data_IF_232026412509
#
_entry.id   IF_232026412509
#
_cell.length_a   1.000
_cell.length_b   1.000
_cell.length_c   1.000
_cell.angle_alpha   90.00
_cell.angle_beta   90.00
_cell.angle_gamma   90.00
#
_symmetry.space_group_name_H-M   'P 1'
#
loop_
_entity.id
_entity.type
_entity.pdbx_description
1 polymer ?
#
# COMPACT_ATOMS: atom_id res chain seq x y z
N UNK A 1 9.57 -46.49 1.99
CA UNK A 1 10.57 -46.30 1.97
C UNK A 1 11.19 -45.08 2.92
N UNK A 2 12.30 -45.29 3.30
CA UNK A 2 12.67 -44.47 4.54
C UNK A 2 13.11 -42.87 4.37
N UNK A 3 12.14 -41.78 4.70
CA UNK A 3 12.33 -40.31 4.54
C UNK A 3 13.53 -39.79 5.21
N UNK A 4 14.51 -39.69 4.21
CA UNK A 4 15.79 -39.21 4.97
C UNK A 4 16.04 -37.62 5.00
N UNK A 5 17.08 -37.12 6.14
CA UNK A 5 16.97 -35.49 6.10
C UNK A 5 17.54 -34.80 4.90
N UNK A 6 17.80 -35.17 3.78
CA UNK A 6 18.67 -35.36 2.40
C UNK A 6 17.04 -34.54 1.68
N UNK A 7 16.32 -35.76 1.92
CA UNK A 7 14.84 -35.95 0.91
C UNK A 7 13.64 -34.24 1.56
N UNK A 8 14.09 -34.26 2.76
CA UNK A 8 13.28 -33.05 3.44
C UNK A 8 14.03 -31.58 3.42
N UNK A 9 15.35 -31.71 3.41
CA UNK A 9 16.23 -30.51 2.92
C UNK A 9 15.84 -30.17 1.63
N UNK A 10 15.75 -31.17 0.34
CA UNK A 10 15.50 -31.33 -0.80
C UNK A 10 14.41 -30.03 -1.06
N UNK A 11 13.35 -31.11 -0.49
CA UNK A 11 12.15 -30.79 -0.74
C UNK A 11 11.53 -29.18 -0.40
N UNK A 12 12.18 -29.05 1.35
CA UNK A 12 11.91 -27.87 1.53
C UNK A 12 12.82 -26.25 0.39
N UNK A 13 13.98 -27.01 -0.18
CA UNK A 13 14.56 -26.05 -0.97
C UNK A 13 13.89 -25.89 -2.13
N UNK A 14 12.91 -26.67 -2.72
CA UNK A 14 12.15 -26.63 -4.01
C UNK A 14 11.11 -25.49 -3.19
N UNK A 15 10.38 -26.15 -2.44
CA UNK A 15 8.82 -25.25 -1.70
C UNK A 15 9.00 -24.35 -0.91
N UNK A 16 10.49 -23.58 -0.09
CA UNK A 16 10.10 -22.75 1.20
C UNK A 16 9.66 -23.10 2.29
N UNK A 17 9.00 -24.53 2.25
CA UNK A 17 8.05 -24.58 3.35
C UNK A 17 8.77 -24.95 4.72
N UNK A 18 8.51 -25.31 5.89
CA UNK A 18 8.53 -25.92 6.87
C UNK A 18 9.47 -26.87 7.04
N UNK A 19 10.34 -27.18 8.12
CA UNK A 19 10.77 -28.60 8.02
C UNK A 19 9.67 -29.94 8.22
N UNK A 20 8.84 -29.40 9.30
CA UNK A 20 8.17 -30.79 9.97
C UNK A 20 6.94 -30.59 8.95
N UNK A 21 6.53 -29.73 8.06
CA UNK A 21 5.79 -29.57 7.04
C UNK A 21 6.21 -31.03 5.26
N UNK A 22 7.33 -30.66 5.71
CA UNK A 22 8.08 -30.99 3.95
C UNK A 22 8.55 -32.72 4.57
N UNK A 23 8.58 -32.82 5.79
CA UNK A 23 8.48 -34.31 6.62
C UNK A 23 7.14 -34.91 6.55
N UNK A 24 6.08 -33.83 6.98
CA UNK A 24 4.85 -35.02 6.80
C UNK A 24 4.34 -35.36 5.46
N UNK A 25 4.44 -33.83 4.36
CA UNK A 25 3.94 -33.96 3.16
C UNK A 25 4.45 -35.47 2.39
N UNK A 26 6.61 -35.76 2.86
CA UNK A 26 6.84 -36.77 2.40
C UNK A 26 6.50 -38.05 2.65
N UNK A 27 5.84 -38.21 3.82
CA UNK A 27 5.91 -39.24 4.80
C UNK A 27 4.05 -39.48 3.95
N UNK A 28 3.30 -38.71 3.57
CA UNK A 28 2.21 -38.80 2.86
C UNK A 28 2.23 -39.40 1.76
N UNK A 29 3.30 -38.56 1.04
CA UNK A 29 3.49 -38.78 -0.57
C UNK A 29 4.08 -40.37 -0.44
N UNK A 30 4.83 -40.86 0.41
CA UNK A 30 5.81 -42.31 0.22
C UNK A 30 7.15 -41.96 -0.50
N UNK A 31 7.61 -40.76 0.01
CA UNK A 31 8.63 -40.54 -0.77
C UNK A 31 8.69 -39.74 -2.18
N UNK A 32 7.25 -39.39 -2.50
CA UNK A 32 7.55 -38.87 -3.73
C UNK A 32 7.37 -37.68 -3.43
N UNK A 33 8.82 -37.09 -4.74
CA UNK A 33 8.84 -35.73 -4.27
C UNK A 33 7.75 -34.65 -5.00
N UNK A 34 7.39 -35.09 -6.13
CA UNK A 34 6.35 -34.14 -6.76
C UNK A 34 4.72 -34.33 -5.94
N UNK A 35 4.45 -35.31 -5.72
CA UNK A 35 3.31 -35.36 -5.12
C UNK A 35 3.44 -34.85 -3.22
N UNK A 36 4.39 -34.35 -2.95
CA UNK A 36 4.45 -34.31 -1.66
C UNK A 36 4.67 -32.61 -1.62
N UNK A 37 5.03 -32.29 -3.31
CA UNK A 37 5.38 -30.71 -2.99
C UNK A 37 3.69 -30.37 -3.37
N UNK A 38 2.70 -30.31 -4.43
CA UNK A 38 1.40 -30.76 -4.25
C UNK A 38 0.52 -30.84 -3.38
N UNK A 39 0.62 -31.70 -2.55
CA UNK A 39 0.42 -31.45 -0.68
C UNK A 39 0.95 -30.72 -0.24
N UNK A 40 1.88 -29.77 -0.10
CA UNK A 40 2.25 -28.77 0.53
C UNK A 40 1.57 -27.62 0.08
N UNK A 41 1.07 -27.67 -1.38
CA UNK A 41 0.51 -26.46 -2.13
C UNK A 41 -0.80 -26.15 -1.53
N UNK A 42 -1.64 -27.35 -1.40
CA UNK A 42 -2.75 -27.69 -0.99
C UNK A 42 -3.16 -27.36 0.89
N UNK A 43 -1.74 -27.69 1.38
CA UNK A 43 -1.89 -27.43 2.67
C UNK A 43 -1.66 -26.13 2.93
N UNK A 44 -0.94 -25.42 2.02
CA UNK A 44 -0.93 -23.93 2.16
C UNK A 44 -2.39 -23.04 1.90
N UNK A 45 -2.82 -23.46 0.85
CA UNK A 45 -4.33 -23.01 0.43
C UNK A 45 -5.72 -22.73 1.87
N UNK A 46 -5.64 -24.61 2.39
CA UNK A 46 -5.99 -24.53 4.07
C UNK A 46 -5.27 -23.20 5.04
N UNK A 47 -4.01 -23.54 4.97
CA UNK A 47 -3.51 -22.59 5.70
C UNK A 47 -4.07 -21.11 5.66
N UNK A 48 -3.83 -20.74 4.79
CA UNK A 48 -4.46 -19.49 4.27
C UNK A 48 -6.13 -19.14 4.94
N UNK A 49 -6.86 -19.65 4.44
CA UNK A 49 -8.34 -19.56 4.43
C UNK A 49 -8.40 -19.63 5.95
N UNK A 50 -7.77 -20.87 6.85
CA UNK A 50 -7.91 -20.68 8.36
C UNK A 50 -7.17 -19.03 8.74
N UNK A 51 -6.33 -18.61 8.07
CA UNK A 51 -5.49 -17.08 8.46
C UNK A 51 -6.80 -16.14 8.44
N UNK A 52 -7.42 -16.12 7.10
CA UNK A 52 -8.57 -15.36 6.68
C UNK A 52 -8.73 -14.08 7.60
N UNK A 53 -8.95 -14.37 8.45
CA UNK A 53 -9.77 -13.69 9.62
C UNK A 53 -8.71 -13.01 10.39
N UNK A 54 -7.12 -13.54 10.52
CA UNK A 54 -5.94 -12.01 11.66
C UNK A 54 -6.28 -10.97 10.66
N UNK A 55 -5.63 -10.04 11.74
CA UNK A 55 -5.45 -8.89 11.08
C UNK A 55 -3.97 -8.45 10.88
N UNK A 56 -4.11 -8.29 9.56
CA UNK A 56 -2.83 -7.91 8.57
C UNK A 56 -2.56 -6.29 8.28
N UNK A 57 -1.51 -5.50 9.44
CA UNK A 57 -1.72 -4.35 9.31
C UNK A 57 -0.42 -3.74 9.00
N UNK A 58 0.96 -4.74 9.18
CA UNK A 58 2.16 -4.47 8.90
C UNK A 58 2.29 -4.66 7.45
N UNK A 59 3.83 -4.73 7.22
CA UNK A 59 3.85 -4.75 5.59
C UNK A 59 4.74 -3.94 4.93
N UNK A 60 4.30 -3.77 3.38
CA UNK A 60 4.76 -2.46 2.53
C UNK A 60 4.08 -1.76 1.67
N UNK A 61 4.42 -0.83 1.33
CA UNK A 61 3.80 0.24 0.07
C UNK A 61 5.43 -0.34 -1.13
N UNK A 62 5.31 -0.96 -2.28
CA UNK A 62 5.92 -0.59 -3.28
C UNK A 62 5.64 0.41 -4.25
N UNK A 63 6.73 0.60 -5.15
CA UNK A 63 6.17 1.12 -6.62
C UNK A 63 6.88 0.95 -7.41
N UNK A 64 6.33 1.10 -8.54
CA UNK A 64 7.30 0.22 -9.92
C UNK A 64 6.75 1.51 -10.83
N UNK A 65 7.76 2.30 -11.86
CA UNK A 65 7.60 2.67 -13.09
C UNK A 65 8.16 2.37 -14.55
N UNK A 66 7.36 2.82 -15.63
CA UNK A 66 8.20 1.61 -16.33
C UNK A 66 9.75 2.45 -17.10
N UNK A 67 10.58 2.34 -17.76
CA UNK A 67 11.53 2.77 -18.32
C UNK A 67 11.47 4.01 -18.78
N UNK A 68 10.44 4.29 -19.53
CA UNK A 68 9.58 5.20 -20.46
C UNK A 68 9.10 6.28 -19.45
N UNK A 69 8.74 6.09 -18.07
CA UNK A 69 7.74 6.49 -17.18
C UNK A 69 6.62 7.30 -17.85
N UNK A 70 6.10 6.25 -18.49
CA UNK A 70 4.18 6.85 -18.72
C UNK A 70 3.17 5.58 -18.35
N UNK A 71 4.10 4.76 -17.69
CA UNK A 71 3.31 4.15 -16.95
C UNK A 71 3.83 3.64 -15.88
N UNK A 72 3.10 3.34 -14.15
CA UNK A 72 3.55 3.06 -12.74
C UNK A 72 2.62 2.34 -12.24
N UNK A 73 3.09 1.98 -11.39
CA UNK A 73 2.02 1.88 -9.97
C UNK A 73 2.32 1.24 -8.55
N UNK A 74 1.29 1.47 -7.98
CA UNK A 74 2.01 1.49 -6.37
C UNK A 74 1.06 0.16 -6.08
N UNK A 75 1.48 -0.57 -5.09
CA UNK A 75 0.95 -1.68 -4.07
C UNK A 75 0.85 -1.72 -2.79
N UNK A 76 -0.01 -2.06 -2.15
CA UNK A 76 -0.07 -2.37 -0.20
C UNK A 76 -0.07 -3.80 -0.38
N UNK A 77 1.30 -4.49 -0.03
CA UNK A 77 1.06 -5.81 0.72
C UNK A 77 1.45 -5.83 2.41
N UNK A 78 0.13 -6.38 2.86
CA UNK A 78 0.12 -6.58 4.61
C UNK A 78 0.72 -7.97 4.62
N UNK A 79 1.06 -7.74 6.23
CA UNK A 79 1.33 -9.50 6.64
C UNK A 79 1.35 -8.99 8.41
N UNK A 80 1.31 -9.94 9.38
CA UNK A 80 0.74 -9.64 10.69
C UNK A 80 1.88 -8.89 11.44
N UNK A 81 2.97 -9.02 11.03
CA UNK A 81 4.00 -8.64 11.91
C UNK A 81 5.40 -7.83 10.76
N UNK A 82 5.89 -7.00 11.27
CA UNK A 82 7.06 -6.06 11.03
C UNK A 82 7.98 -7.04 10.51
N UNK A 83 8.35 -8.17 11.31
CA UNK A 83 9.48 -9.49 11.39
C UNK A 83 9.57 -10.13 9.60
N UNK A 84 7.88 -10.33 9.29
CA UNK A 84 7.74 -10.86 8.01
C UNK A 84 8.13 -9.51 7.15
N UNK A 85 7.27 -8.51 6.94
CA UNK A 85 7.50 -7.71 6.18
C UNK A 85 9.20 -6.86 5.91
N UNK A 86 9.82 -7.19 7.36
CA UNK A 86 11.53 -6.91 6.87
C UNK A 86 11.95 -8.04 5.92
N UNK A 87 11.11 -9.34 5.79
CA UNK A 87 12.36 -10.64 4.94
C UNK A 87 12.60 -10.59 3.60
N UNK A 88 13.74 -10.65 3.16
CA UNK A 88 13.89 -10.82 1.12
C UNK A 88 12.86 -11.48 0.79
N UNK A 89 12.11 -12.30 0.98
CA UNK A 89 11.21 -13.37 -0.07
C UNK A 89 9.71 -12.09 -0.03
N UNK A 90 9.77 -11.38 1.12
CA UNK A 90 8.31 -10.92 1.77
C UNK A 90 8.85 -9.84 0.49
N UNK A 91 9.76 -8.70 0.84
CA UNK A 91 9.92 -7.37 -0.02
C UNK A 91 10.21 -8.17 -1.59
N UNK A 92 10.70 -8.99 -1.93
CA UNK A 92 10.67 -9.78 -3.31
C UNK A 92 9.70 -9.88 -3.82
N UNK A 93 8.69 -10.19 -2.87
CA UNK A 93 7.41 -10.63 -3.84
C UNK A 93 6.41 -9.39 -4.18
N UNK A 94 6.87 -8.70 -2.84
CA UNK A 94 6.07 -7.25 -3.14
C UNK A 94 6.65 -5.98 -4.20
N UNK A 95 7.97 -6.41 -4.66
CA UNK A 95 8.50 -5.55 -5.52
C UNK A 95 7.98 -6.38 -7.05
N UNK A 96 8.14 -7.50 -7.30
CA UNK A 96 7.30 -8.51 -8.37
C UNK A 96 6.10 -8.71 -8.76
N UNK A 97 5.40 -7.76 -7.84
CA UNK A 97 4.06 -7.49 -7.58
C UNK A 97 3.61 -6.35 -8.49
N UNK A 98 4.55 -5.70 -8.00
CA UNK A 98 4.21 -4.02 -8.46
C UNK A 98 4.73 -4.34 -9.85
N UNK A 99 6.00 -4.88 -10.53
CA UNK A 99 6.42 -4.82 -11.51
C UNK A 99 5.41 -5.20 -12.08
N UNK A 100 5.00 -6.72 -12.04
CA UNK A 100 3.74 -7.84 -12.84
C UNK A 100 2.49 -6.77 -13.29
N UNK A 101 1.88 -6.03 -12.01
CA UNK A 101 0.82 -4.72 -12.23
C UNK A 101 0.97 -3.71 -13.66
N UNK A 102 2.71 -3.68 -13.81
CA UNK A 102 2.47 -2.21 -14.68
C UNK A 102 2.97 -3.28 -16.03
N UNK A 103 4.06 -4.08 -16.25
CA UNK A 103 4.41 -4.93 -17.14
C UNK A 103 3.15 -5.71 -17.80
N UNK A 104 2.44 -6.06 -17.39
CA UNK A 104 1.41 -6.73 -17.82
C UNK A 104 0.02 -6.62 -17.77
N UNK A 105 -0.10 -5.09 -17.81
CA UNK A 105 -1.26 -4.10 -18.05
C UNK A 105 -2.18 -4.27 -17.34
N UNK A 106 -2.05 -4.96 -15.98
CA UNK A 106 -3.15 -5.40 -14.26
C UNK A 106 -3.66 -4.40 -14.57
N UNK A 107 -5.50 -4.42 -14.20
CA UNK A 107 -5.77 -3.38 -13.76
C UNK A 107 -7.26 -3.46 -12.46
N UNK A 108 -7.03 -5.34 -12.31
CA UNK A 108 -8.03 -5.05 -11.16
C UNK A 108 -7.23 -6.39 -10.43
N UNK A 109 -7.94 -6.61 -9.06
CA UNK A 109 -7.53 -7.58 -8.34
C UNK A 109 -7.60 -9.15 -8.61
N UNK A 110 -8.74 -9.32 -9.54
CA UNK A 110 -8.76 -10.72 -10.14
C UNK A 110 -8.14 -11.04 -10.91
N UNK A 111 -7.39 -10.06 -11.81
CA UNK A 111 -6.62 -10.39 -12.84
C UNK A 111 -5.54 -10.22 -12.38
N UNK A 112 -4.69 -9.90 -11.13
CA UNK A 112 -3.59 -9.93 -10.71
C UNK A 112 -3.55 -10.72 -9.88
N UNK A 113 -4.50 -11.56 -9.22
CA UNK A 113 -4.14 -12.60 -8.67
C UNK A 113 -3.92 -14.23 -9.85
N UNK A 114 -4.42 -14.10 -10.81
CA UNK A 114 -4.16 -14.69 -11.87
C UNK A 114 -3.13 -14.35 -12.64
N UNK A 115 -2.42 -13.38 -12.63
CA UNK A 115 -1.22 -12.60 -13.34
C UNK A 115 -0.18 -13.70 -12.86
N UNK A 116 0.67 -14.05 -14.04
CA UNK A 116 2.02 -14.67 -14.09
C UNK A 116 3.13 -14.20 -13.27
N UNK A 117 3.88 -14.30 -12.36
CA UNK A 117 5.02 -14.78 -11.30
C UNK A 117 5.91 -15.15 -11.35
N UNK A 118 6.75 -15.38 -12.46
CA UNK A 118 7.59 -16.26 -12.73
C UNK A 118 7.40 -17.73 -13.15
N UNK A 119 6.05 -18.03 -13.63
CA UNK A 119 5.76 -19.42 -14.09
C UNK A 119 4.36 -19.89 -13.49
N UNK A 120 4.33 -19.24 -12.32
CA UNK A 120 3.14 -19.42 -11.42
C UNK A 120 2.21 -18.36 -11.01
N UNK A 121 0.75 -18.71 -10.24
CA UNK A 121 -0.01 -17.13 -10.55
C UNK A 121 0.62 -16.57 -9.06
N UNK A 122 0.28 -15.07 -9.52
CA UNK A 122 0.71 -14.59 -8.00
C UNK A 122 -0.34 -15.14 -6.73
N UNK A 123 -1.69 -15.79 -7.22
CA UNK A 123 -2.43 -16.11 -5.72
C UNK A 123 -1.38 -17.58 -5.64
N UNK A 124 -1.09 -18.17 -6.14
CA UNK A 124 0.11 -19.61 -5.66
C UNK A 124 0.99 -19.00 -4.95
N UNK A 125 1.81 -18.10 -5.70
CA UNK A 125 3.06 -17.73 -4.97
C UNK A 125 3.06 -16.87 -3.25
N UNK A 126 1.57 -16.43 -3.18
CA UNK A 126 1.21 -15.54 -2.07
C UNK A 126 0.92 -16.58 -0.86
N UNK A 127 0.15 -18.00 -1.47
CA UNK A 127 0.04 -18.70 -0.75
C UNK A 127 1.19 -19.64 -0.17
N UNK A 128 1.71 -19.81 -1.28
CA UNK A 128 3.45 -20.56 -0.85
C UNK A 128 4.20 -19.45 0.13
N UNK A 129 3.90 -18.52 0.04
CA UNK A 129 4.85 -17.31 0.87
C UNK A 129 4.19 -17.47 2.33
N UNK A 130 2.69 -17.12 2.76
CA UNK A 130 1.65 -17.15 3.35
C UNK A 130 2.31 -19.06 4.78
N UNK A 131 2.80 -19.72 3.50
CA UNK A 131 2.91 -20.99 4.36
C UNK A 131 4.28 -21.08 4.28
N UNK A 132 5.35 -20.43 3.99
CA UNK A 132 6.79 -20.36 4.33
C UNK A 132 6.82 -19.38 5.49
N UNK A 133 5.73 -18.52 5.47
CA UNK A 133 6.69 -17.33 6.73
C UNK A 133 5.25 -17.71 7.79
N UNK A 134 4.21 -18.37 8.16
CA UNK A 134 3.98 -19.04 8.68
C UNK A 134 2.89 -17.84 9.46
N UNK A 135 2.54 -16.69 8.71
CA UNK A 135 1.65 -15.35 8.68
C UNK A 135 0.75 -15.34 6.83
N UNK A 136 -0.49 -14.47 7.73
CA UNK A 136 -1.42 -13.62 6.23
C UNK A 136 -0.39 -12.83 5.88
N UNK A 137 -0.61 -13.04 4.64
CA UNK A 137 0.39 -12.13 3.45
C UNK A 137 -1.00 -11.69 2.90
N UNK A 138 -1.37 -10.44 2.22
CA UNK A 138 -2.42 -10.30 1.28
C UNK A 138 -2.05 -9.39 0.43
N UNK A 139 -2.16 -9.03 -1.09
CA UNK A 139 -2.67 -7.44 -1.54
C UNK A 139 -3.62 -7.31 -1.49
N UNK A 140 -3.24 -5.58 -0.30
CA UNK A 140 -4.82 -5.14 -0.15
C UNK A 140 -5.08 -4.60 -1.12
N UNK A 141 -4.42 -3.58 -2.22
CA UNK A 141 -4.60 -2.95 -3.01
C UNK A 141 -3.64 -2.30 -4.00
N UNK A 142 -4.01 -1.60 -4.97
CA UNK A 142 -2.88 -1.30 -5.52
C UNK A 142 -3.77 0.10 -6.96
N UNK A 143 -2.94 0.65 -7.64
CA UNK A 143 -3.06 1.72 -7.99
C UNK A 143 -2.31 1.98 -9.08
N UNK A 144 -2.79 1.53 -10.28
CA UNK A 144 -1.89 1.60 -11.93
C UNK A 144 -2.52 2.68 -12.87
N UNK A 145 -1.34 3.92 -13.47
CA UNK A 145 -1.51 4.90 -14.52
C UNK A 145 -0.75 4.62 -15.66
N UNK A 146 -1.36 4.61 -16.20
CA UNK A 146 -1.44 4.36 -17.88
C UNK A 146 -1.54 5.55 -18.94
N UNK A 147 -1.75 6.41 -18.79
CA UNK A 147 -3.01 7.49 -20.00
C UNK A 147 -1.85 8.20 -20.41
N UNK A 148 -0.75 7.76 -20.87
CA UNK A 148 0.45 7.97 -21.30
C UNK A 148 1.23 9.36 -20.93
N UNK A 149 1.12 9.65 -20.02
CA UNK A 149 1.65 11.05 -18.88
C UNK A 149 2.44 11.11 -18.50
N UNK A 150 3.13 11.73 -18.24
CA UNK A 150 4.70 10.92 -17.34
C UNK A 150 3.87 10.63 -15.42
N UNK A 151 4.92 9.82 -15.19
CA UNK A 151 4.44 9.06 -13.94
C UNK A 151 5.75 9.00 -13.44
N UNK A 152 5.75 9.75 -11.94
CA UNK A 152 6.80 9.61 -11.15
C UNK A 152 6.28 9.00 -9.51
N UNK A 153 6.69 8.36 -8.83
CA UNK A 153 6.85 7.61 -7.84
C UNK A 153 7.89 8.01 -6.58
N UNK A 154 7.40 7.64 -5.49
CA UNK A 154 8.18 8.14 -4.17
C UNK A 154 7.70 7.10 -2.86
N UNK A 155 8.91 6.68 -2.78
CA UNK A 155 8.45 5.86 -1.35
C UNK A 155 9.38 6.14 -0.53
N UNK A 156 9.04 6.64 0.69
CA UNK A 156 9.13 7.63 2.19
C UNK A 156 8.69 5.77 3.12
N UNK A 157 10.41 5.30 3.12
CA UNK A 157 10.38 3.91 3.80
C UNK A 157 9.93 2.94 2.91
N UNK A 158 9.27 1.99 3.73
CA UNK A 158 8.57 1.04 3.27
C UNK A 158 6.87 1.38 3.73
N UNK A 159 6.88 2.16 4.32
CA UNK A 159 5.48 2.70 4.68
C UNK A 159 4.21 3.50 4.04
N UNK A 160 5.06 4.76 3.10
CA UNK A 160 4.43 5.57 2.57
C UNK A 160 4.65 5.88 0.81
N UNK A 161 4.00 5.44 0.14
CA UNK A 161 3.85 5.32 -1.40
C UNK A 161 2.98 6.59 -1.79
N UNK A 162 4.00 6.91 -3.47
CA UNK A 162 2.90 8.03 -3.77
C UNK A 162 3.06 7.53 -4.96
N UNK A 163 2.11 8.02 -5.79
CA UNK A 163 2.27 7.98 -7.49
C UNK A 163 1.85 9.62 -7.52
N UNK A 164 2.43 10.06 -9.13
CA UNK A 164 1.36 11.19 -9.47
C UNK A 164 1.85 11.09 -10.88
N UNK A 165 0.66 11.53 -11.42
CA UNK A 165 0.49 11.84 -12.65
C UNK A 165 0.71 12.96 -13.36
N UNK A 166 1.72 13.18 -13.98
CA UNK A 166 1.85 14.71 -14.66
C UNK A 166 1.87 14.98 -15.95
N UNK A 167 1.02 16.01 -16.37
CA UNK A 167 0.77 16.59 -17.94
C UNK A 167 2.38 17.52 -18.24
N UNK A 168 3.31 17.73 -19.02
CA UNK A 168 4.44 17.87 -18.77
C UNK A 168 5.16 17.90 -17.53
N UNK A 169 6.38 19.10 -17.67
CA UNK A 169 7.43 18.66 -16.92
C UNK A 169 8.59 17.95 -17.17
N UNK A 170 9.03 17.33 -15.87
CA UNK A 170 10.25 16.67 -15.87
C UNK A 170 10.02 15.16 -14.59
N UNK A 171 10.55 14.11 -14.65
CA UNK A 171 10.59 13.29 -13.56
C UNK A 171 11.05 13.45 -11.91
N UNK A 172 12.47 14.42 -12.40
CA UNK A 172 12.72 14.74 -10.89
C UNK A 172 11.53 16.07 -10.55
N UNK A 173 10.67 16.88 -11.22
CA UNK A 173 9.62 17.51 -10.38
C UNK A 173 8.70 16.56 -10.10
N UNK A 174 8.24 15.43 -10.83
CA UNK A 174 7.44 14.44 -10.72
C UNK A 174 7.30 14.29 -8.85
N UNK A 175 9.10 13.87 -8.73
CA UNK A 175 9.72 13.15 -7.44
C UNK A 175 9.45 13.97 -6.28
N UNK A 176 9.63 15.66 -6.69
CA UNK A 176 9.94 16.53 -5.64
C UNK A 176 8.29 16.66 -5.25
N UNK A 177 6.76 16.64 -5.89
CA UNK A 177 5.82 16.57 -5.93
C UNK A 177 5.27 15.60 -5.15
N UNK A 178 5.21 14.14 -5.29
CA UNK A 178 5.44 13.43 -4.76
C UNK A 178 6.00 13.02 -3.51
N UNK A 179 7.47 13.54 -3.26
CA UNK A 179 8.12 13.80 -1.52
C UNK A 179 6.74 15.23 -0.95
N UNK A 180 6.62 16.07 -1.40
CA UNK A 180 5.70 17.21 -1.23
C UNK A 180 4.19 16.37 -0.48
N UNK A 181 3.44 15.65 -1.31
CA UNK A 181 2.47 14.87 -1.46
C UNK A 181 2.77 13.73 0.21
N UNK A 182 4.07 13.56 0.03
CA UNK A 182 4.02 12.31 1.56
C UNK A 182 4.02 12.78 2.95
N UNK A 183 4.49 13.90 2.70
CA UNK A 183 4.66 14.99 3.73
C UNK A 183 3.56 15.79 4.25
N UNK A 184 2.88 16.19 3.72
CA UNK A 184 1.94 16.96 3.33
C UNK A 184 0.46 16.67 3.56
N UNK A 185 0.22 15.42 2.73
CA UNK A 185 -1.23 14.60 2.88
C UNK A 185 -2.18 15.32 2.53
N UNK A 186 -1.81 16.06 1.18
CA UNK A 186 -3.45 16.61 0.83
C UNK A 186 -4.24 15.61 0.29
N UNK A 187 -5.27 16.31 0.08
CA UNK A 187 -6.87 15.78 0.20
C UNK A 187 -7.29 15.53 -1.54
N UNK A 188 -6.67 16.75 -2.07
CA UNK A 188 -6.95 16.55 -3.79
C UNK A 188 -6.13 17.57 -4.44
N UNK A 189 -6.19 17.64 -5.52
CA UNK A 189 -4.91 18.19 -6.26
C UNK A 189 -5.31 19.71 -6.04
N UNK A 190 -6.27 20.36 -6.27
CA UNK A 190 -6.83 21.59 -6.37
C UNK A 190 -7.93 21.85 -5.24
N UNK A 191 -8.68 22.65 -5.43
CA UNK A 191 -9.99 23.36 -4.79
C UNK A 191 -10.93 22.80 -5.42
N UNK A 192 -11.33 22.44 -6.91
CA UNK A 192 -11.92 21.77 -7.51
C UNK A 192 -12.32 20.24 -7.46
N UNK A 193 -11.62 19.60 -6.64
CA UNK A 193 -11.29 18.36 -6.30
C UNK A 193 -11.90 18.31 -5.00
N UNK A 194 -12.22 19.18 -4.37
CA UNK A 194 -12.57 19.17 -2.76
C UNK A 194 -14.30 18.98 -2.80
N UNK A 195 -15.05 17.67 -1.75
CA UNK A 195 -15.65 17.48 -1.86
C UNK A 195 -16.86 18.82 -1.16
N UNK A 196 -18.00 18.64 -2.17
CA UNK A 196 -18.94 20.02 -1.51
C UNK A 196 -19.56 19.77 -0.04
N UNK A 197 -19.93 18.43 0.62
CA UNK A 197 -20.55 17.92 1.85
C UNK A 197 -19.72 18.30 2.58
N UNK A 198 -18.06 17.69 2.26
CA UNK A 198 -16.82 18.35 3.27
C UNK A 198 -17.31 19.74 3.65
N UNK A 199 -16.85 20.48 2.58
CA UNK A 199 -16.85 21.88 2.64
C UNK A 199 -17.90 22.96 3.57
N UNK A 200 -19.37 22.09 3.10
CA UNK A 200 -20.59 22.38 3.93
C UNK A 200 -20.29 22.25 5.47
N UNK A 201 -19.64 20.69 5.43
CA UNK A 201 -19.90 20.30 7.14
C UNK A 201 -18.82 21.13 8.07
N UNK A 202 -17.43 21.46 7.44
CA UNK A 202 -16.39 22.33 7.86
C UNK A 202 -16.98 23.61 8.03
N UNK A 203 -17.81 24.40 6.99
CA UNK A 203 -18.77 25.75 7.06
C UNK A 203 -19.81 25.29 8.20
N UNK A 204 -20.26 24.64 8.92
CA UNK A 204 -20.72 24.71 9.56
C UNK A 204 -20.39 24.33 11.24
N UNK A 205 -19.59 23.54 11.14
CA UNK A 205 -18.40 23.51 12.41
C UNK A 205 -17.93 24.74 12.71
N UNK A 206 -17.59 25.54 11.64
CA UNK A 206 -16.84 26.92 12.05
C UNK A 206 -17.93 27.84 12.73
N UNK A 207 -19.10 28.31 11.87
CA UNK A 207 -19.92 28.82 12.83
C UNK A 207 -20.47 28.59 13.64
N UNK A 208 -20.78 27.15 14.69
CA UNK A 208 -21.44 26.65 15.95
C UNK A 208 -20.17 27.12 16.24
N UNK A 209 -18.65 26.69 16.75
CA UNK A 209 -17.90 27.39 17.18
C UNK A 209 -17.66 28.26 17.12
N UNK A 210 -17.72 29.49 16.09
CA UNK A 210 -17.92 31.07 16.46
C UNK A 210 -19.16 31.62 17.28
N UNK A 211 -20.42 31.09 17.36
CA UNK A 211 -21.22 31.23 17.89
C UNK A 211 -21.02 31.18 19.73
N UNK A 212 -20.62 29.95 19.93
CA UNK A 212 -20.22 29.19 21.38
C UNK A 212 -19.12 30.48 21.88
N UNK A 213 -18.69 30.90 21.13
CA UNK A 213 -17.25 32.26 21.30
C UNK A 213 -18.17 33.38 21.37
N UNK A 214 -18.99 33.68 21.70
CA UNK A 214 -19.72 35.14 21.25
C UNK A 214 -19.63 36.11 20.34
N UNK A 215 -19.02 35.35 19.20
CA UNK A 215 -18.39 36.69 18.10
C UNK A 215 -20.14 37.07 17.66
N UNK A 216 -20.22 37.92 17.40
CA UNK A 216 -21.65 38.89 16.56
C UNK A 216 -21.25 38.28 15.31
N UNK A 217 -22.84 38.06 15.09
CA UNK A 217 -23.50 37.64 13.56
C UNK A 217 -22.70 38.40 12.42
N UNK A 218 -22.91 40.05 12.39
CA UNK A 218 -22.13 40.36 11.21
C UNK A 218 -20.63 40.08 10.95
N UNK A 219 -19.73 39.35 12.13
CA UNK A 219 -18.22 39.24 11.68
C UNK A 219 -18.42 37.78 11.52
N UNK A 220 -19.24 36.72 12.28
CA UNK A 220 -19.45 35.59 11.61
C UNK A 220 -18.89 34.78 10.65
N UNK A 221 -19.43 35.79 9.26
CA UNK A 221 -19.34 35.42 7.65
C UNK A 221 -18.04 35.27 7.34
N UNK A 222 -17.47 36.72 7.62
CA UNK A 222 -16.33 36.92 6.73
C UNK A 222 -14.78 36.12 7.86
N UNK A 223 -14.96 35.59 9.35
CA UNK A 223 -14.11 34.95 9.83
C UNK A 223 -14.57 33.71 9.25
N UNK A 224 -15.29 33.15 8.80
CA UNK A 224 -15.94 31.35 8.49
C UNK A 224 -15.22 31.59 7.08
N UNK A 225 -15.71 32.75 6.10
CA UNK A 225 -14.58 32.65 4.84
C UNK A 225 -13.14 32.79 5.37
N UNK A 226 -12.59 33.21 5.79
CA UNK A 226 -10.96 33.12 5.81
C UNK A 226 -11.07 31.63 6.68
N UNK A 227 -11.43 31.27 7.33
CA UNK A 227 -11.17 29.74 7.72
C UNK A 227 -11.23 29.23 6.70
N UNK A 228 -12.26 28.97 6.10
CA UNK A 228 -12.42 28.22 4.57
C UNK A 228 -11.04 28.35 3.47
N UNK A 229 -10.48 29.49 3.46
CA UNK A 229 -9.53 29.82 2.74
C UNK A 229 -8.42 28.83 3.16
N UNK A 230 -7.90 28.75 4.50
CA UNK A 230 -7.39 28.14 5.11
C UNK A 230 -7.44 26.69 4.94
N UNK A 231 -8.92 26.46 5.13
CA UNK A 231 -8.79 24.90 5.24
C UNK A 231 -8.72 24.21 3.70
N UNK A 232 -8.96 25.12 2.47
CA UNK A 232 -8.82 24.75 1.20
C UNK A 232 -7.28 24.61 0.84
N UNK A 233 -6.12 25.83 1.60
CA UNK A 233 -5.33 25.73 1.63
C UNK A 233 -4.20 24.68 2.03
N UNK A 234 -4.98 23.71 3.28
CA UNK A 234 -4.27 22.78 3.73
C UNK A 234 -4.52 21.12 3.34
N UNK A 235 -5.84 21.36 2.35
CA UNK A 235 -5.68 20.17 1.81
C UNK A 235 -5.96 20.16 0.46
N UNK A 236 -5.35 21.05 -0.54
CA UNK A 236 -5.36 21.20 -1.63
C UNK A 236 -3.90 21.61 -2.18
N UNK A 237 -3.40 20.46 -2.78
CA UNK A 237 -2.35 20.60 -3.10
C UNK A 237 -1.21 21.15 -3.74
N UNK A 238 -2.20 22.10 -4.95
CA UNK A 238 -1.80 23.55 -5.56
C UNK A 238 -1.27 24.56 -4.74
N UNK A 239 -2.23 24.42 -3.60
CA UNK A 239 -2.70 25.74 -2.62
C UNK A 239 -1.03 25.80 -1.72
N UNK A 240 -0.57 24.82 -0.96
CA UNK A 240 -0.09 23.76 -0.13
C UNK A 240 1.40 25.02 -0.39
N UNK A 241 2.15 24.94 0.55
CA UNK A 241 3.70 25.62 0.72
C UNK A 241 4.88 24.53 -0.20
N UNK A 242 5.15 24.96 -0.70
CA UNK A 242 6.12 23.50 -1.20
C UNK A 242 7.43 23.22 0.17
N UNK A 243 7.35 22.17 -0.04
CA UNK A 243 8.24 21.60 1.60
C UNK A 243 10.10 21.89 1.93
N UNK A 244 9.90 21.82 0.08
CA UNK A 244 11.15 22.44 -0.28
C UNK A 244 11.91 23.92 -0.45
N UNK A 245 10.60 24.55 -0.38
CA UNK A 245 10.79 25.88 -0.13
C UNK A 245 9.49 26.72 -0.04
N UNK A 246 9.21 26.89 0.72
CA UNK A 246 7.63 27.14 1.81
C UNK A 246 7.39 29.06 1.69
N UNK A 247 8.00 29.76 0.78
CA UNK A 247 7.70 30.64 0.16
C UNK A 247 6.92 30.16 -1.86
N UNK A 248 7.18 29.45 -1.75
CA UNK A 248 6.90 28.99 -3.47
C UNK A 248 5.58 28.07 -2.87
N UNK A 249 4.67 28.48 -3.61
CA UNK A 249 3.31 27.47 -3.68
C UNK A 249 3.78 26.62 -4.50
N UNK A 250 3.07 24.77 -4.51
CA UNK A 250 2.94 23.87 -5.34
C UNK A 250 2.72 24.62 -6.49
N UNK A 251 1.72 25.01 -6.79
CA UNK A 251 0.80 25.24 -8.08
C UNK A 251 1.43 26.40 -8.88
N UNK A 252 2.31 27.12 -7.86
CA UNK A 252 3.43 27.90 -8.39
C UNK A 252 4.63 27.56 -9.21
N UNK A 253 5.28 26.11 -8.72
CA UNK A 253 6.04 25.85 -8.93
C UNK A 253 5.85 24.87 -9.99
N UNK A 254 4.65 24.18 -10.27
CA UNK A 254 4.05 23.28 -11.36
C UNK A 254 3.76 24.36 -12.53
N UNK A 255 3.38 25.89 -12.56
CA UNK A 255 3.31 26.62 -13.65
C UNK A 255 4.54 26.67 -14.02
N UNK A 256 5.68 27.48 -13.30
CA UNK A 256 6.67 28.07 -13.40
C UNK A 256 7.46 26.66 -14.24
N UNK A 257 7.32 25.40 -14.30
CA UNK A 257 7.58 24.85 -14.47
C UNK A 257 6.88 23.92 -16.13
N UNK A 258 5.95 24.82 -16.31
CA UNK A 258 5.06 24.25 -17.72
C UNK A 258 4.14 22.31 -17.16
N UNK A 259 4.38 22.55 -16.79
CA UNK A 259 3.33 21.49 -15.80
C UNK A 259 1.97 21.16 -15.08
N UNK A 260 1.61 20.73 -14.93
CA UNK A 260 0.36 20.24 -14.45
C UNK A 260 0.23 19.01 -13.66
N UNK A 261 0.07 18.87 -12.28
CA UNK A 261 -0.68 17.32 -11.58
C UNK A 261 -2.24 17.48 -12.23
N UNK A 262 -2.16 15.77 -13.29
CA UNK A 262 -3.84 15.49 -13.48
C UNK A 262 -4.32 14.97 -12.29
N UNK A 263 -3.66 13.81 -11.33
CA UNK A 263 -3.47 13.28 -10.24
C UNK A 263 -2.49 12.37 -9.31
N UNK A 264 -3.03 11.88 -8.36
CA UNK A 264 -2.00 11.61 -7.54
C UNK A 264 -2.74 10.50 -6.85
N UNK A 265 -1.92 9.57 -5.78
CA UNK A 265 -2.55 8.13 -5.83
C UNK A 265 -1.37 8.33 -4.31
N UNK A 266 -2.11 8.42 -2.74
CA UNK A 266 -1.25 7.96 -1.72
C UNK A 266 -1.61 6.87 -0.76
N UNK A 267 -0.52 6.15 -0.53
CA UNK A 267 -0.93 4.93 0.26
C UNK A 267 -0.26 4.95 1.72
N UNK A 268 -0.59 4.59 2.61
CA UNK A 268 -0.49 4.50 3.61
C UNK A 268 -0.23 3.05 4.21
N UNK A 269 0.51 2.34 4.64
CA UNK A 269 0.34 0.88 5.33
C UNK A 269 -0.62 0.74 6.35
N UNK A 270 -1.36 -0.18 6.31
CA UNK A 270 -1.99 -0.30 7.55
C UNK A 270 -3.43 1.19 7.43
N UNK A 271 -3.24 2.30 6.04
CA UNK A 271 -4.37 2.78 6.81
C UNK A 271 -5.80 2.54 7.16
N UNK A 272 -6.88 2.62 8.04
CA UNK A 272 -7.95 1.93 7.94
C UNK A 272 -8.27 0.40 8.68
N UNK A 273 -6.96 0.11 8.80
CA UNK A 273 -7.18 -1.23 9.36
C UNK A 273 -7.16 -0.76 10.64
N UNK A 274 -7.85 -1.08 11.84
CA UNK A 274 -8.48 -0.71 12.99
C UNK A 274 -7.08 -1.95 13.75
N UNK A 275 -6.46 -1.40 14.63
CA UNK A 275 -5.34 -2.19 15.18
C UNK A 275 -6.28 -2.44 16.24
N UNK A 276 -6.35 -3.71 17.14
CA UNK A 276 -6.85 -4.09 17.84
C UNK A 276 -5.67 -4.46 19.12
N UNK A 277 -5.97 -2.73 19.78
CA UNK A 277 -4.81 -2.73 21.29
C UNK A 277 -4.62 -4.01 21.99
N UNK A 278 -4.41 -5.10 21.55
CA UNK A 278 -4.39 -5.77 22.98
C UNK A 278 -3.80 -5.41 24.10
N UNK A 279 -4.14 -5.43 25.10
CA UNK A 279 -3.05 -4.95 26.53
C UNK A 279 -2.17 -5.96 26.66
N UNK A 280 -0.97 -6.22 27.10
CA UNK A 280 -0.06 -6.91 26.72
C UNK A 280 -0.19 -8.13 28.16
N UNK A 281 -0.96 -7.49 29.03
CA UNK A 281 -1.83 -8.64 30.01
C UNK A 281 -2.81 -9.46 29.91
N UNK A 282 -3.47 -9.15 28.70
CA UNK A 282 -4.58 -10.06 28.34
C UNK A 282 -3.67 -11.05 27.05
N UNK A 283 -2.64 -10.48 26.45
CA UNK A 283 -1.93 -11.18 25.49
C UNK A 283 -0.98 -12.44 26.22
N UNK A 284 -0.46 -11.82 27.38
CA UNK A 284 0.10 -13.16 28.69
C UNK A 284 -0.74 -13.84 29.21
N UNK A 285 -2.18 -13.54 29.29
CA UNK A 285 -3.36 -14.54 29.52
C UNK A 285 -3.93 -15.57 29.03
N UNK A 286 -3.40 -15.09 27.48
CA UNK A 286 -4.41 -16.06 26.59
C UNK A 286 -2.79 -17.08 26.24
N UNK A 287 -2.00 -16.69 26.18
CA UNK A 287 -0.67 -17.24 26.35
C UNK A 287 -0.40 -18.48 27.46
N UNK A 288 -0.99 -18.52 28.84
CA UNK A 288 -0.59 -18.70 29.73
C UNK A 288 -1.84 -20.03 29.65
N UNK A 289 -2.89 -20.23 28.77
CA UNK A 289 -4.21 -21.02 28.77
C UNK A 289 -3.61 -22.12 27.60
#
# INVERSE_FOLDING_TARGET
>A
MTITAADIAKLRAMTGAGMMDCKGALEEAQGDMEVAADLLRKKGIVKAAKRADKIASEGMVAGYVSADNKVGAIVEVNCETDFVSGSDNFVAFANNVVKAIVEQGIKDNDALLNADLGGETVQTVLNNLGLTLGEKISVRRFMRYDNGKLVATYLHGKKIGIMVELEGGTVALGMDVALHIAASNPKCVDRSGVDPELVAREKAIYVDQLKQQGKPENMIENIVKGKLEKFYAEISLTEQPFIKNEEVKVGKLLADAGAKVVQFTRYELGEGIEKVVKNFAEEVAEQLK
#
